data_IF_210356402643
#
_entry.id   IF_210356402643
#
_cell.length_a   1.000
_cell.length_b   1.000
_cell.length_c   1.000
_cell.angle_alpha   90.00
_cell.angle_beta   90.00
_cell.angle_gamma   90.00
#
_symmetry.space_group_name_H-M   'P 1'
#
loop_
_entity.id
_entity.type
_entity.pdbx_description
1 polymer ?
#
# COMPACT_ATOMS: atom_id res chain seq x y z
N UNK A 1 4.20 30.19 -26.42
CA UNK A 1 4.53 29.22 -26.20
C UNK A 1 4.36 28.42 -24.82
N UNK A 2 3.99 27.28 -25.34
CA UNK A 2 3.07 26.62 -24.25
C UNK A 2 4.81 26.18 -23.68
N UNK A 3 4.89 26.24 -22.03
CA UNK A 3 6.08 25.51 -21.62
C UNK A 3 5.50 24.48 -20.82
N UNK A 4 5.15 23.00 -21.27
CA UNK A 4 5.42 21.89 -20.49
C UNK A 4 5.59 21.73 -19.50
N UNK A 5 6.84 22.00 -18.79
CA UNK A 5 7.97 21.29 -18.13
C UNK A 5 7.50 22.86 -16.30
N UNK A 6 6.88 23.54 -16.75
CA UNK A 6 6.67 24.93 -15.77
C UNK A 6 4.88 24.65 -15.42
N UNK A 7 4.23 24.36 -16.79
CA UNK A 7 2.99 23.71 -16.32
C UNK A 7 2.79 22.48 -15.68
N UNK A 8 3.85 21.57 -15.68
CA UNK A 8 3.87 19.96 -14.93
C UNK A 8 4.34 20.24 -13.47
N UNK A 9 5.49 21.15 -13.20
CA UNK A 9 5.60 22.04 -12.04
C UNK A 9 4.68 22.37 -11.19
N UNK A 10 3.67 23.21 -11.42
CA UNK A 10 3.03 24.32 -11.03
C UNK A 10 1.60 22.42 -10.73
N UNK A 11 1.03 22.24 -11.62
CA UNK A 11 0.63 20.84 -11.50
C UNK A 11 0.97 20.13 -10.24
N UNK A 12 2.10 19.51 -10.30
CA UNK A 12 2.66 18.66 -9.13
C UNK A 12 3.15 19.21 -8.00
N UNK A 13 2.85 20.65 -7.70
CA UNK A 13 3.13 21.47 -6.31
C UNK A 13 1.55 21.47 -6.42
N UNK A 14 0.79 22.14 -7.06
CA UNK A 14 -1.06 21.59 -6.25
C UNK A 14 -1.41 20.58 -6.08
N UNK A 15 -0.97 19.28 -6.65
CA UNK A 15 -1.55 17.91 -6.19
C UNK A 15 -0.47 17.54 -4.80
N UNK A 16 0.54 18.28 -4.24
CA UNK A 16 0.70 18.06 -3.21
C UNK A 16 0.60 18.93 -1.96
N UNK A 17 -0.21 20.12 -2.37
CA UNK A 17 -1.06 20.70 -1.87
C UNK A 17 -2.65 20.12 -1.05
N UNK A 18 -3.02 19.61 -2.17
CA UNK A 18 -4.27 19.11 -2.10
C UNK A 18 -3.87 17.81 -1.50
N UNK A 19 -3.35 17.27 -1.24
CA UNK A 19 -2.87 15.67 -0.72
C UNK A 19 -3.01 16.01 1.05
N UNK A 20 -4.34 15.72 1.32
CA UNK A 20 -4.63 15.61 2.45
C UNK A 20 -3.77 14.70 3.10
N UNK A 21 -3.46 14.71 4.61
CA UNK A 21 -2.61 13.74 5.37
C UNK A 21 -3.37 12.80 5.66
N UNK A 22 -3.62 11.42 6.01
CA UNK A 22 -4.58 10.53 6.34
C UNK A 22 -4.25 10.07 7.84
N UNK A 23 -4.97 10.88 8.21
CA UNK A 23 -4.98 10.72 10.25
C UNK A 23 -5.14 9.42 10.92
N UNK A 24 -5.95 8.06 9.65
CA UNK A 24 -6.24 7.19 10.42
C UNK A 24 -5.14 5.88 9.60
N UNK A 25 -4.85 4.98 10.79
CA UNK A 25 -4.27 4.02 10.73
C UNK A 25 -4.88 2.84 9.53
N UNK A 26 -4.00 1.87 8.91
CA UNK A 26 -4.84 0.99 7.56
C UNK A 26 -5.41 0.23 8.38
N UNK A 27 -6.67 -0.52 7.98
CA UNK A 27 -7.01 -1.81 8.54
C UNK A 27 -6.41 -2.40 8.34
N UNK A 28 -5.35 -3.00 7.73
CA UNK A 28 -4.34 -4.18 7.43
C UNK A 28 -3.18 -3.68 8.43
N UNK A 29 -3.12 -2.62 9.14
CA UNK A 29 -2.06 -2.60 10.76
C UNK A 29 -2.88 -3.53 11.59
N UNK A 30 -4.19 -3.12 11.98
CA UNK A 30 -4.61 -4.75 12.54
C UNK A 30 -4.24 -5.80 12.05
N UNK A 31 -3.87 -6.09 11.21
CA UNK A 31 -3.44 -7.84 10.83
C UNK A 31 -2.12 -7.78 10.41
N UNK A 32 -1.42 -6.91 11.26
CA UNK A 32 -0.04 -6.95 9.78
C UNK A 32 1.02 -7.79 10.76
N UNK A 33 0.54 -8.84 11.47
CA UNK A 33 1.01 -9.62 12.43
C UNK A 33 0.96 -11.46 11.57
N UNK A 34 0.01 -11.19 11.52
CA UNK A 34 -0.65 -11.99 10.85
C UNK A 34 -0.02 -12.44 9.29
N UNK A 35 -0.62 -10.82 8.34
CA UNK A 35 -0.10 -10.82 6.98
C UNK A 35 1.24 -11.00 6.80
N UNK A 36 2.19 -10.91 7.65
CA UNK A 36 3.62 -11.09 8.23
C UNK A 36 4.14 -12.93 8.08
N UNK A 37 3.11 -13.26 9.32
CA UNK A 37 3.00 -14.64 9.21
C UNK A 37 2.75 -15.78 8.03
N UNK A 38 1.95 -15.39 7.43
CA UNK A 38 1.70 -15.60 5.94
C UNK A 38 2.24 -15.81 4.85
N UNK A 39 2.88 -14.12 5.25
CA UNK A 39 3.96 -13.93 3.53
C UNK A 39 5.43 -15.11 4.07
N UNK A 40 5.63 -14.97 5.30
CA UNK A 40 6.67 -15.89 5.60
C UNK A 40 6.49 -17.25 5.56
N UNK A 41 5.77 -17.64 5.96
CA UNK A 41 4.83 -19.21 5.28
C UNK A 41 4.87 -19.59 3.66
N UNK A 42 5.16 -18.50 2.85
CA UNK A 42 5.14 -18.52 1.60
C UNK A 42 3.91 -18.14 1.07
N UNK A 43 2.78 -17.61 1.72
CA UNK A 43 1.57 -17.31 0.94
C UNK A 43 1.59 -16.29 -0.50
N UNK A 44 0.44 -16.72 -1.41
CA UNK A 44 0.66 -15.66 -2.00
C UNK A 44 -0.03 -14.14 -1.97
N UNK A 45 0.14 -13.16 -3.08
CA UNK A 45 -0.66 -11.95 -2.50
C UNK A 45 -2.21 -12.01 -2.98
N UNK A 46 -2.33 -13.50 -3.52
CA UNK A 46 -4.13 -13.84 -3.66
C UNK A 46 -4.58 -14.48 -2.51
N UNK A 47 -3.53 -15.50 -1.55
CA UNK A 47 -3.81 -15.81 -0.86
C UNK A 47 -4.29 -15.05 0.37
N UNK A 48 -3.55 -14.15 0.70
CA UNK A 48 -3.42 -13.05 1.51
C UNK A 48 -5.10 -12.03 1.53
N UNK A 49 -5.74 -11.28 0.32
CA UNK A 49 -6.73 -11.46 -0.11
C UNK A 49 -7.70 -12.05 0.08
N UNK A 50 -7.66 -13.49 -0.24
CA UNK A 50 -8.92 -14.79 0.26
C UNK A 50 -8.92 -14.44 1.72
N UNK A 51 -8.05 -14.12 2.42
CA UNK A 51 -7.81 -14.40 4.05
C UNK A 51 -8.25 -13.16 4.74
N UNK A 52 -7.98 -12.31 3.87
CA UNK A 52 -8.62 -11.04 4.91
C UNK A 52 -10.36 -10.70 4.14
N UNK A 53 -10.80 -11.38 3.38
CA UNK A 53 -12.06 -11.56 2.88
C UNK A 53 -12.48 -12.50 4.00
N UNK A 54 -12.09 -13.39 5.00
CA UNK A 54 -12.50 -13.81 5.44
C UNK A 54 -12.64 -13.31 7.41
N UNK A 55 -11.56 -12.18 7.20
CA UNK A 55 -11.88 -11.18 8.11
C UNK A 55 -12.74 -10.00 7.78
N UNK A 56 -13.66 -10.00 6.74
CA UNK A 56 -14.90 -8.79 6.32
C UNK A 56 -13.83 -7.63 5.86
N UNK A 57 -12.46 -7.47 5.12
CA UNK A 57 -11.59 -6.83 4.97
C UNK A 57 -11.93 -7.18 3.04
N UNK A 58 -12.36 -5.89 2.44
CA UNK A 58 -12.39 -6.13 1.15
C UNK A 58 -10.66 -5.45 0.59
N UNK A 59 -9.78 -5.96 0.45
CA UNK A 59 -8.77 -5.17 -0.31
C UNK A 59 -8.43 -5.52 -1.65
N UNK A 60 -7.58 -4.95 -2.34
CA UNK A 60 -6.81 -5.17 -3.57
C UNK A 60 -5.27 -5.81 -3.02
N UNK A 61 -5.17 -6.73 -4.59
CA UNK A 61 -3.94 -7.23 -4.29
C UNK A 61 -2.86 -6.32 -4.20
N UNK A 62 -2.74 -5.47 -5.10
CA UNK A 62 -2.15 -3.91 -4.99
C UNK A 62 -2.08 -3.29 -4.01
N UNK A 63 -2.93 -3.00 -2.92
CA UNK A 63 -3.45 -2.64 -1.47
C UNK A 63 -1.99 -3.30 -0.93
N UNK A 64 -2.37 -4.65 -0.50
CA UNK A 64 -1.97 -5.28 0.32
C UNK A 64 0.00 -5.34 -0.26
N UNK A 65 0.14 -5.52 -1.67
CA UNK A 65 1.48 -5.61 -1.83
C UNK A 65 2.14 -4.32 -1.67
N UNK A 66 1.52 -3.00 -2.24
CA UNK A 66 1.88 -1.95 -1.42
C UNK A 66 2.12 -1.44 -0.01
N UNK A 67 1.51 -2.38 0.63
CA UNK A 67 1.43 -2.19 2.96
C UNK A 67 2.41 -3.41 3.09
N UNK A 68 2.63 -4.63 2.29
CA UNK A 68 3.94 -5.38 2.13
C UNK A 68 5.17 -4.80 2.20
N UNK A 69 4.97 -4.26 1.21
CA UNK A 69 6.59 -3.76 0.59
C UNK A 69 6.91 -2.33 1.89
N UNK A 70 5.85 -1.69 2.40
CA UNK A 70 6.04 -0.53 3.66
C UNK A 70 6.56 -1.36 4.54
N UNK A 71 6.96 -2.52 4.92
CA UNK A 71 7.10 -3.37 6.36
C UNK A 71 8.36 -3.66 6.41
N UNK A 72 9.08 -3.24 7.43
CA UNK A 72 10.57 -3.62 7.46
C UNK A 72 10.80 -4.89 7.71
N UNK A 73 9.59 -5.70 8.38
CA UNK A 73 9.71 -6.79 8.62
C UNK A 73 9.43 -8.26 7.48
N UNK A 74 9.59 -7.43 6.50
CA UNK A 74 9.68 -8.54 5.32
C UNK A 74 10.50 -7.67 4.07
N UNK A 75 11.55 -6.82 4.92
CA UNK A 75 12.66 -5.88 4.22
C UNK A 75 13.26 -6.55 2.87
N UNK A 76 12.83 -6.19 1.80
CA UNK A 76 14.22 -6.13 0.75
C UNK A 76 13.94 -7.51 -0.33
N UNK A 77 12.87 -8.39 0.35
CA UNK A 77 13.33 -10.21 -0.62
C UNK A 77 12.17 -10.37 -1.53
N UNK A 78 11.82 -9.07 -2.15
CA UNK A 78 10.56 -8.69 -3.19
C UNK A 78 11.63 -8.93 -4.47
N UNK A 79 12.58 -9.51 -5.08
CA UNK A 79 13.66 -9.34 -5.90
C UNK A 79 12.58 -10.38 -7.13
#
# INVERSE_FOLDING_TARGET
MFDATAELAAVHRLRGLARRPRYHKSALEKHRAELVALRRAGASLKDLVVWLRTKRLKVAASTVSRYLRQLPELGGNLA
#
